data_IF_464248124297
#
_entry.id   IF_464248124297
#
_cell.length_a   1.000
_cell.length_b   1.000
_cell.length_c   1.000
_cell.angle_alpha   90.00
_cell.angle_beta   90.00
_cell.angle_gamma   90.00
#
_symmetry.space_group_name_H-M   'P 1'
#
loop_
_entity.id
_entity.type
_entity.pdbx_description
1 polymer ?
#
# COMPACT_ATOMS: atom_id res chain seq x y z
N UNK A 1 -22.38 17.52 1.56
CA UNK A 1 -23.52 18.04 2.40
C UNK A 1 -24.55 19.34 1.88
N UNK A 2 -23.56 20.19 1.84
CA UNK A 2 -23.98 21.43 1.67
C UNK A 2 -24.76 21.49 0.56
N UNK A 3 -24.00 21.08 -0.38
CA UNK A 3 -24.44 21.19 -1.98
C UNK A 3 -25.78 20.13 -2.21
N UNK A 4 -25.01 19.12 -1.81
CA UNK A 4 -25.93 18.06 -2.74
C UNK A 4 -27.32 17.35 -1.04
N UNK A 5 -27.10 17.80 -0.17
CA UNK A 5 -28.15 17.86 0.98
C UNK A 5 -28.82 18.60 1.90
N UNK A 6 -28.41 20.18 1.52
CA UNK A 6 -28.87 21.31 2.38
C UNK A 6 -28.34 21.91 3.44
N UNK A 7 -27.31 19.94 3.94
CA UNK A 7 -26.96 20.56 5.15
C UNK A 7 -26.29 22.16 5.67
N UNK A 8 -26.35 22.52 7.13
CA UNK A 8 -26.05 23.73 7.48
C UNK A 8 -24.76 23.59 7.35
N UNK A 9 -23.75 24.27 7.40
CA UNK A 9 -22.09 24.93 7.25
C UNK A 9 -21.66 24.78 9.15
N UNK A 10 -22.90 25.16 9.82
CA UNK A 10 -22.94 25.22 11.44
C UNK A 10 -22.60 23.76 11.88
N UNK A 11 -22.87 23.13 11.36
CA UNK A 11 -23.22 22.01 11.68
C UNK A 11 -22.65 20.62 11.36
N UNK A 12 -21.15 21.71 10.58
CA UNK A 12 -20.11 20.25 9.85
C UNK A 12 -18.79 20.68 10.40
N UNK A 13 -18.40 20.18 11.31
CA UNK A 13 -17.01 19.80 12.02
C UNK A 13 -16.20 18.81 11.24
N UNK A 14 -15.05 19.55 10.93
CA UNK A 14 -13.85 19.01 10.32
C UNK A 14 -13.25 17.84 11.71
N UNK A 15 -13.77 16.28 11.48
CA UNK A 15 -12.52 15.60 12.28
C UNK A 15 -11.15 15.12 11.57
N UNK A 16 -10.01 15.52 11.80
CA UNK A 16 -9.00 14.81 11.54
C UNK A 16 -8.83 13.72 11.74
N UNK A 17 -8.19 12.71 10.80
CA UNK A 17 -7.90 11.23 10.78
C UNK A 17 -6.76 10.97 11.79
N UNK A 18 -7.41 10.07 12.79
CA UNK A 18 -6.28 9.62 14.09
C UNK A 18 -5.46 8.06 13.70
N UNK A 19 -4.42 8.32 13.88
CA UNK A 19 -3.41 6.97 14.10
C UNK A 19 -2.99 6.70 15.64
N UNK A 20 -2.80 5.24 15.64
CA UNK A 20 -2.44 5.06 17.02
C UNK A 20 -0.97 5.29 17.01
N UNK A 21 -0.58 6.08 18.06
CA UNK A 21 1.39 6.64 18.21
C UNK A 21 1.80 5.83 18.87
N UNK A 22 1.15 4.66 19.71
CA UNK A 22 2.07 3.56 20.08
C UNK A 22 2.64 2.24 18.99
N UNK A 23 1.65 2.54 17.40
CA UNK A 23 1.77 1.36 17.01
C UNK A 23 2.86 2.63 15.48
N UNK A 24 2.29 3.25 15.36
CA UNK A 24 2.62 4.35 14.39
C UNK A 24 4.23 5.39 14.75
N UNK A 25 4.91 4.81 14.62
CA UNK A 25 6.14 5.24 15.28
C UNK A 25 7.66 5.05 14.75
N UNK A 26 8.85 5.93 14.87
CA UNK A 26 10.17 5.29 13.94
C UNK A 26 10.22 4.24 14.59
N UNK A 27 10.96 3.27 14.15
CA UNK A 27 11.13 2.03 14.95
C UNK A 27 12.80 1.72 13.90
N UNK A 28 13.79 1.10 14.36
CA UNK A 28 15.01 0.52 13.76
C UNK A 28 14.58 0.44 11.80
N UNK A 29 15.48 0.75 11.12
CA UNK A 29 14.87 0.20 9.89
C UNK A 29 15.60 -0.94 9.69
N UNK A 30 16.88 -1.18 10.22
CA UNK A 30 17.54 -2.23 10.10
C UNK A 30 16.96 -3.03 10.66
N UNK A 31 16.38 -3.17 12.16
CA UNK A 31 15.69 -4.55 12.68
C UNK A 31 14.48 -4.18 12.00
N UNK A 32 13.39 -3.89 11.34
CA UNK A 32 12.14 -3.99 10.72
C UNK A 32 12.60 -5.06 9.44
N UNK A 33 13.67 -4.82 8.94
CA UNK A 33 14.05 -4.86 7.50
C UNK A 33 15.15 -6.42 8.00
N UNK A 34 15.71 -6.24 8.87
CA UNK A 34 16.45 -7.82 9.54
C UNK A 34 15.38 -9.14 9.94
N UNK A 35 13.71 -8.80 10.19
CA UNK A 35 12.80 -9.42 10.68
C UNK A 35 12.37 -9.92 9.15
N UNK A 36 12.67 -8.96 8.26
CA UNK A 36 11.63 -9.95 6.90
C UNK A 36 12.31 -10.10 5.90
N UNK A 37 13.60 -10.14 6.32
CA UNK A 37 14.50 -10.22 5.46
C UNK A 37 14.73 -9.29 3.89
N UNK A 38 14.69 -8.34 4.15
CA UNK A 38 14.34 -7.08 3.42
C UNK A 38 15.78 -6.47 3.46
N UNK A 39 17.10 -6.59 4.02
CA UNK A 39 17.89 -6.22 4.31
C UNK A 39 18.96 -5.65 2.42
N UNK A 40 19.12 -4.66 2.56
CA UNK A 40 19.71 -4.38 1.28
C UNK A 40 18.75 -3.73 -0.06
N UNK A 41 17.36 -3.92 0.09
CA UNK A 41 16.35 -4.03 -1.05
C UNK A 41 15.79 -2.77 -1.11
N UNK A 42 15.52 -2.22 -2.35
CA UNK A 42 14.62 -0.94 -2.62
C UNK A 42 13.37 -1.50 -2.41
N UNK A 43 12.19 -0.84 -0.94
CA UNK A 43 10.90 -1.60 -1.03
C UNK A 43 10.25 -0.72 -1.47
N UNK A 44 9.64 -1.06 -1.91
CA UNK A 44 8.10 -0.35 -2.58
C UNK A 44 6.86 -1.29 -1.99
N UNK A 45 5.93 -0.64 -1.34
CA UNK A 45 5.09 -1.10 0.10
C UNK A 45 4.04 -0.73 -0.30
N UNK A 46 2.36 -1.13 -0.13
CA UNK A 46 1.10 -1.06 -0.37
C UNK A 46 0.32 -2.17 0.72
N UNK A 47 -0.18 -1.04 1.57
CA UNK A 47 -0.60 -1.78 2.73
C UNK A 47 -2.65 -1.38 2.61
N UNK A 48 -3.03 -2.32 2.74
CA UNK A 48 -4.47 -1.47 2.24
C UNK A 48 -5.62 -2.85 1.75
N UNK A 49 -6.62 -2.69 1.98
CA UNK A 49 -7.71 -3.65 1.05
C UNK A 49 -7.76 -4.05 -0.28
N UNK A 50 -7.49 -4.85 -1.14
CA UNK A 50 -7.41 -5.02 -2.54
C UNK A 50 -8.49 -4.67 -2.78
N UNK A 51 -9.14 -3.87 -3.65
CA UNK A 51 -10.11 -3.17 -4.05
C UNK A 51 -9.42 -2.04 -5.23
N UNK A 52 -10.20 -2.28 -6.71
CA UNK A 52 -9.64 -1.34 -7.98
C UNK A 52 -9.69 -0.18 -7.87
N UNK A 53 -10.78 0.38 -7.03
CA UNK A 53 -10.50 1.98 -6.37
C UNK A 53 -9.47 2.30 -5.93
N UNK A 54 -8.27 1.43 -4.68
CA UNK A 54 -7.37 1.46 -4.49
C UNK A 54 -6.21 1.90 -5.38
N UNK A 55 -6.14 1.34 -6.61
CA UNK A 55 -5.29 1.53 -7.30
C UNK A 55 -3.84 0.49 -7.17
N UNK A 56 -4.05 -0.63 -7.03
CA UNK A 56 -3.40 -1.50 -7.11
C UNK A 56 -2.26 -1.87 -8.54
N UNK A 57 -3.48 -1.71 -9.77
CA UNK A 57 -2.76 -1.69 -11.32
C UNK A 57 -2.08 -0.91 -11.25
N UNK A 58 -2.31 0.53 -10.35
CA UNK A 58 -1.15 1.35 -10.86
C UNK A 58 -0.11 1.46 -9.77
N UNK A 59 0.07 0.67 -9.06
CA UNK A 59 1.50 0.30 -8.46
C UNK A 59 2.09 -0.85 -9.28
N UNK A 60 1.70 -1.33 -9.50
CA UNK A 60 2.43 -2.43 -10.60
C UNK A 60 3.22 -1.85 -11.52
N UNK A 61 2.02 -1.32 -12.59
CA UNK A 61 2.51 -0.54 -14.04
C UNK A 61 3.52 0.07 -13.69
N UNK A 62 3.49 1.63 -12.42
CA UNK A 62 4.57 2.16 -11.98
C UNK A 62 6.22 1.14 -11.40
N UNK A 63 5.48 0.18 -10.55
CA UNK A 63 7.42 -0.37 -10.34
C UNK A 63 7.55 -1.33 -11.72
N UNK A 64 6.80 -1.31 -12.68
CA UNK A 64 7.21 -1.78 -14.02
C UNK A 64 8.19 -0.74 -14.64
N UNK A 65 7.68 0.01 -14.61
CA UNK A 65 8.53 1.53 -15.45
C UNK A 65 9.63 1.81 -14.96
N UNK A 66 9.59 1.74 -13.62
CA UNK A 66 11.04 2.56 -12.49
C UNK A 66 11.83 1.22 -13.05
N UNK A 67 11.64 0.40 -12.76
CA UNK A 67 12.72 -1.22 -12.92
C UNK A 67 13.06 -0.75 -14.70
N UNK A 68 12.86 -0.35 -15.70
CA UNK A 68 13.07 -0.02 -17.19
C UNK A 68 13.92 1.09 -16.81
N UNK A 69 13.61 1.92 -16.01
CA UNK A 69 14.06 3.79 -16.43
C UNK A 69 15.29 3.34 -15.75
N UNK A 70 15.58 2.81 -14.50
CA UNK A 70 16.37 3.34 -13.56
C UNK A 70 17.50 2.30 -12.99
N UNK A 71 17.20 1.54 -13.61
CA UNK A 71 18.09 0.32 -13.60
C UNK A 71 18.17 -0.61 -12.65
N UNK A 72 16.79 -0.62 -11.21
CA UNK A 72 17.19 -0.53 -9.96
C UNK A 72 16.63 -2.12 -9.98
N UNK A 73 18.36 -2.77 -9.73
CA UNK A 73 18.13 -4.22 -9.14
C UNK A 73 18.24 -4.02 -7.76
N UNK A 74 17.27 -5.60 -7.48
CA UNK A 74 16.72 -5.75 -6.14
C UNK A 74 15.91 -4.36 -5.48
N UNK A 75 14.62 -4.11 -6.19
CA UNK A 75 13.97 -3.39 -5.97
C UNK A 75 12.41 -4.90 -5.75
N UNK A 76 11.99 -4.80 -4.42
CA UNK A 76 10.44 -6.07 -3.62
C UNK A 76 9.56 -4.89 -3.64
N UNK A 77 8.46 -5.47 -4.54
CA UNK A 77 7.05 -5.00 -4.25
C UNK A 77 6.43 -5.69 -3.37
N UNK A 78 5.93 -5.34 -2.13
CA UNK A 78 5.32 -5.49 -1.05
C UNK A 78 3.87 -5.26 -0.98
N UNK A 79 3.07 -6.31 -1.31
CA UNK A 79 1.34 -5.63 -1.02
C UNK A 79 1.05 -6.40 0.35
N UNK A 80 0.18 -5.58 1.27
CA UNK A 80 -0.22 -6.56 2.50
C UNK A 80 -1.67 -5.74 2.19
N UNK A 81 -2.65 -7.15 2.34
CA UNK A 81 -3.77 -6.96 2.71
C UNK A 81 -4.71 -7.48 1.64
N UNK A 82 -5.95 -7.71 1.30
CA UNK A 82 -6.75 -8.99 1.11
C UNK A 82 -7.53 -9.48 1.50
N UNK A 83 -9.26 -10.15 1.59
CA UNK A 83 -9.99 -11.24 2.23
C UNK A 83 -9.08 -12.36 2.00
N UNK A 84 -9.48 -13.56 2.84
CA UNK A 84 -9.14 -14.52 3.01
C UNK A 84 -9.41 -15.67 1.81
N UNK A 85 -8.82 -15.34 0.67
CA UNK A 85 -8.33 -16.31 -0.56
C UNK A 85 -9.16 -15.64 -1.36
N UNK A 86 -10.31 -14.46 -1.86
CA UNK A 86 -10.85 -14.92 -2.62
C UNK A 86 -10.69 -13.55 -3.52
N UNK A 87 -9.73 -12.98 -3.58
CA UNK A 87 -10.15 -12.08 -4.72
C UNK A 87 -9.30 -12.55 -5.77
N UNK A 88 -10.30 -12.64 -6.71
CA UNK A 88 -10.15 -13.53 -8.42
C UNK A 88 -8.85 -12.00 -9.19
N UNK A 89 -8.80 -10.60 -8.06
CA UNK A 89 -7.80 -9.80 -8.84
C UNK A 89 -6.32 -10.22 -8.32
N UNK A 90 -6.24 -10.49 -7.12
CA UNK A 90 -4.72 -11.29 -7.33
C UNK A 90 -4.28 -12.07 -7.68
N UNK A 91 -5.15 -12.60 -8.78
CA UNK A 91 -4.34 -14.21 -9.59
C UNK A 91 -4.13 -13.35 -11.09
N UNK A 92 -4.93 -12.67 -11.18
CA UNK A 92 -4.28 -12.09 -12.70
C UNK A 92 -3.55 -10.90 -12.17
N UNK A 93 -2.80 -10.73 -11.59
CA UNK A 93 -1.64 -10.01 -11.34
C UNK A 93 -0.57 -10.29 -11.23
N UNK A 94 -0.49 -11.32 -10.24
CA UNK A 94 0.65 -12.15 -9.92
C UNK A 94 2.06 -12.32 -10.55
N UNK A 95 2.22 -11.87 -12.33
CA UNK A 95 3.31 -11.88 -13.47
C UNK A 95 4.47 -11.18 -13.20
N UNK A 96 4.66 -10.84 -11.90
CA UNK A 96 5.92 -9.30 -11.48
C UNK A 96 6.65 -9.46 -10.18
N UNK A 97 7.31 -11.08 -9.71
CA UNK A 97 8.20 -11.43 -8.83
C UNK A 97 7.61 -10.36 -7.80
N UNK A 98 7.09 -10.33 -7.51
CA UNK A 98 6.12 -9.34 -6.32
C UNK A 98 5.56 -10.72 -5.17
N UNK A 99 6.48 -10.78 -3.80
CA UNK A 99 6.04 -11.52 -2.74
C UNK A 99 4.70 -10.96 -2.13
N UNK A 100 3.55 -11.37 -2.43
CA UNK A 100 2.40 -11.16 -1.33
C UNK A 100 2.29 -11.96 -0.37
N UNK A 101 2.33 -11.39 0.59
CA UNK A 101 2.26 -11.90 2.05
C UNK A 101 0.29 -11.72 1.90
N UNK A 102 -0.46 -12.49 2.44
CA UNK A 102 -1.56 -13.09 2.88
C UNK A 102 -1.62 -13.16 4.31
#
# INVERSE_FOLDING_TARGET
MVRLYGANLDNINLVPCGVDLGTFKPISREVSRGNLGLNGDKVLLYVGRIESLKGLDLLVHTAAQIRNVDDIEGMRVLVVGGDDGKSRELDRKKTANARIEC
#
